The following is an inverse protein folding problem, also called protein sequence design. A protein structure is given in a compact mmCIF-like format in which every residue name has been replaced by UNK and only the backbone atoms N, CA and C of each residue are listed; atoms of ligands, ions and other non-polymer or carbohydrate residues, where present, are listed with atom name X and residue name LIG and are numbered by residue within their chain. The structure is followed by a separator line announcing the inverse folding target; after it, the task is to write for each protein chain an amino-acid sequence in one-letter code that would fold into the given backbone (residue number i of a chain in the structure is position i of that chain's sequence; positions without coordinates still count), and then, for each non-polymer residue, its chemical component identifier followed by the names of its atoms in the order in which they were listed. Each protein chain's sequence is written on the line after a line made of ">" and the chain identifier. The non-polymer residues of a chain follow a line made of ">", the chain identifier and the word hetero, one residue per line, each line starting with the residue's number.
data_IF_799348899649
#
_entry.id   IF_799348899649
#
_cell.length_a   1.000
_cell.length_b   1.000
_cell.length_c   1.000
_cell.angle_alpha   90.00
_cell.angle_beta   90.00
_cell.angle_gamma   90.00
#
_symmetry.space_group_name_H-M   'P 1'
#
loop_
_entity.id
_entity.type
_entity.pdbx_description
1 polymer ?
#
# COMPACT_ATOMS: atom_id res chain seq x y z
N UNK A 1 23.73 10.43 -5.45
CA UNK A 1 22.90 9.36 -5.90
C UNK A 1 21.12 10.01 -5.64
N UNK A 2 20.75 9.49 -7.47
CA UNK A 2 18.82 9.75 -7.55
C UNK A 2 18.08 8.36 -7.07
N UNK A 3 17.63 8.17 -5.75
CA UNK A 3 17.15 7.39 -5.92
C UNK A 3 15.94 6.71 -6.80
N UNK A 4 15.41 8.43 -7.09
CA UNK A 4 14.09 7.31 -7.77
C UNK A 4 14.27 7.45 -9.15
N UNK A 5 14.23 6.60 -10.08
CA UNK A 5 13.93 6.48 -11.42
C UNK A 5 13.23 6.94 -12.32
N UNK A 6 13.82 7.74 -13.62
CA UNK A 6 12.97 8.49 -14.55
C UNK A 6 11.88 7.63 -14.40
N UNK A 7 10.71 8.35 -14.01
CA UNK A 7 9.34 8.05 -14.28
C UNK A 7 8.56 8.19 -16.11
N UNK A 8 8.40 7.10 -17.08
CA UNK A 8 7.88 7.48 -17.88
C UNK A 8 6.04 7.00 -17.61
N UNK A 9 5.11 7.89 -17.95
CA UNK A 9 3.92 7.67 -17.77
C UNK A 9 3.15 7.88 -19.13
N UNK A 10 2.77 6.28 -19.48
CA UNK A 10 1.80 6.47 -20.27
C UNK A 10 0.36 6.44 -20.63
N UNK A 11 -0.05 6.76 -21.93
CA UNK A 11 -1.98 6.83 -22.19
C UNK A 11 -2.57 6.08 -20.92
N UNK A 12 -3.87 6.94 -20.46
CA UNK A 12 -4.63 6.13 -19.16
C UNK A 12 -5.65 5.35 -19.82
N UNK A 13 -5.95 4.38 -19.18
CA UNK A 13 -7.08 3.43 -19.42
C UNK A 13 -8.10 3.38 -18.10
N UNK A 14 -9.14 4.10 -18.56
CA UNK A 14 -10.53 4.07 -17.68
C UNK A 14 -11.05 2.85 -17.67
N UNK A 15 -11.17 2.20 -16.04
CA UNK A 15 -11.61 1.51 -15.95
C UNK A 15 -12.58 1.61 -14.40
N UNK A 16 -13.80 1.45 -14.80
CA UNK A 16 -14.71 1.78 -14.29
C UNK A 16 -14.48 3.51 -13.32
N UNK A 17 -14.54 3.41 -12.15
CA UNK A 17 -14.84 4.77 -11.79
C UNK A 17 -13.12 5.22 -11.36
N UNK A 18 -12.27 4.47 -12.03
CA UNK A 18 -10.44 4.84 -11.92
C UNK A 18 -9.81 5.38 -13.26
N UNK A 19 -8.80 5.75 -13.18
CA UNK A 19 -8.48 6.10 -14.60
C UNK A 19 -6.89 5.96 -14.25
N UNK A 20 -6.63 4.50 -15.00
CA UNK A 20 -5.64 4.09 -14.70
C UNK A 20 -4.34 4.30 -15.44
N UNK A 21 -3.05 4.69 -15.26
CA UNK A 21 -2.11 5.14 -16.24
C UNK A 21 -0.70 4.05 -16.03
N UNK A 22 -0.06 3.20 -16.86
CA UNK A 22 0.66 2.87 -16.70
C UNK A 22 2.15 2.84 -16.77
N UNK A 23 2.86 3.31 -15.90
CA UNK A 23 4.23 3.57 -15.69
C UNK A 23 5.43 2.80 -15.84
N UNK A 24 6.63 3.32 -16.47
CA UNK A 24 7.34 2.69 -17.01
C UNK A 24 9.07 3.26 -16.31
N UNK A 25 9.87 2.35 -15.76
CA UNK A 25 11.10 3.55 -15.73
C UNK A 25 12.21 2.90 -16.08
N UNK A 26 13.10 3.55 -15.92
CA UNK A 26 14.52 3.56 -16.62
C UNK A 26 16.00 2.71 -15.68
N UNK A 27 15.05 2.40 -14.69
CA UNK A 27 15.96 1.25 -13.71
C UNK A 27 16.48 0.03 -13.95
N UNK A 28 17.40 -0.47 -14.27
CA UNK A 28 17.73 -1.66 -14.65
C UNK A 28 17.05 -2.73 -14.29
N UNK A 29 16.42 -3.43 -15.27
CA UNK A 29 16.09 -4.87 -14.68
C UNK A 29 16.40 -5.94 -14.41
N UNK A 30 16.65 -6.42 -13.00
CA UNK A 30 17.45 -7.26 -12.58
C UNK A 30 16.61 -8.68 -11.77
N UNK A 31 17.18 -10.13 -12.35
CA UNK A 31 16.55 -10.93 -11.50
C UNK A 31 15.99 -11.03 -10.16
N UNK A 32 14.87 -11.11 -10.40
CA UNK A 32 13.68 -11.00 -8.73
C UNK A 32 14.74 -11.75 -7.43
N UNK A 33 15.12 -11.09 -6.28
CA UNK A 33 15.64 -11.61 -5.46
C UNK A 33 14.54 -11.89 -4.40
N UNK A 34 13.25 -11.32 -4.01
CA UNK A 34 12.75 -11.51 -3.44
C UNK A 34 11.28 -12.25 -3.83
N UNK A 35 10.49 -12.57 -2.72
CA UNK A 35 9.37 -12.77 -2.87
C UNK A 35 8.10 -11.75 -2.18
N UNK A 36 7.30 -11.26 -2.87
CA UNK A 36 5.87 -10.95 -2.14
C UNK A 36 4.85 -11.78 -1.69
N UNK A 37 4.80 -12.65 -1.81
CA UNK A 37 3.98 -14.06 -1.38
C UNK A 37 4.86 -14.82 0.19
N UNK A 38 3.90 -15.09 0.91
CA UNK A 38 4.43 -15.72 2.03
C UNK A 38 4.60 -17.13 1.72
N UNK A 39 6.04 -18.01 2.20
CA UNK A 39 6.31 -19.07 1.34
C UNK A 39 5.61 -19.98 2.67
N UNK A 40 5.43 -20.94 2.47
CA UNK A 40 5.13 -21.76 3.37
C UNK A 40 5.72 -22.39 4.98
N UNK A 41 7.41 -21.64 4.80
CA UNK A 41 7.82 -21.45 6.02
C UNK A 41 8.49 -20.21 6.37
N UNK A 42 7.47 -19.13 6.00
CA UNK A 42 7.37 -17.62 6.31
C UNK A 42 6.21 -18.08 7.23
N UNK A 43 6.45 -17.56 8.24
CA UNK A 43 5.28 -17.07 9.48
C UNK A 43 5.08 -15.60 9.91
N UNK A 44 4.00 -15.28 9.86
CA UNK A 44 3.56 -13.58 10.67
C UNK A 44 2.74 -14.26 12.04
N UNK A 45 3.35 -14.15 13.31
CA UNK A 45 2.54 -14.36 14.48
C UNK A 45 2.74 -12.93 15.28
N UNK A 46 1.77 -13.54 16.68
CA UNK A 46 1.75 -12.34 17.62
C UNK A 46 3.63 -12.66 18.42
N UNK A 47 3.67 -11.87 19.12
CA UNK A 47 5.13 -11.32 19.79
C UNK A 47 4.76 -12.37 21.34
N UNK A 48 5.77 -13.01 21.75
CA UNK A 48 5.66 -13.72 22.99
C UNK A 48 5.16 -12.99 24.37
N UNK A 49 5.61 -11.56 24.04
CA UNK A 49 4.21 -10.57 24.99
C UNK A 49 4.18 -9.49 23.91
N UNK A 50 2.59 -10.13 23.70
CA UNK A 50 1.88 -9.23 22.85
C UNK A 50 2.07 -7.58 22.85
N UNK A 51 2.26 -7.17 21.55
CA UNK A 51 2.25 -5.43 21.23
C UNK A 51 0.91 -4.87 20.34
N UNK A 52 0.46 -4.28 20.52
CA UNK A 52 -0.96 -4.45 19.57
C UNK A 52 -0.03 -4.07 18.57
N UNK A 53 0.80 -2.62 18.16
CA UNK A 53 0.74 -2.51 17.44
C UNK A 53 2.38 -2.85 16.41
N UNK A 54 2.05 -4.23 17.12
CA UNK A 54 3.98 -5.03 16.20
C UNK A 54 3.63 -6.50 16.06
N UNK A 55 3.64 -7.48 15.06
CA UNK A 55 4.00 -8.59 14.80
C UNK A 55 5.29 -8.93 14.30
N UNK A 56 5.38 -10.23 14.50
CA UNK A 56 6.62 -11.09 14.39
C UNK A 56 6.65 -11.26 12.85
N UNK A 57 7.62 -11.23 12.19
CA UNK A 57 7.59 -12.13 10.90
C UNK A 57 8.87 -12.90 11.21
N UNK A 58 8.95 -14.05 10.61
CA UNK A 58 9.98 -15.00 10.97
C UNK A 58 10.01 -15.28 9.47
N UNK A 59 11.21 -15.44 8.58
CA UNK A 59 11.58 -16.02 7.46
C UNK A 59 12.19 -17.50 7.16
N UNK A 60 12.21 -18.93 7.69
CA UNK A 60 12.81 -19.67 7.82
C UNK A 60 13.31 -20.32 5.94
N UNK A 61 12.99 -19.70 5.05
CA UNK A 61 13.58 -19.35 4.20
C UNK A 61 14.75 -19.21 3.38
N UNK A 62 15.01 -19.76 2.08
CA UNK A 62 16.22 -19.03 1.36
C UNK A 62 16.32 -18.06 1.07
N UNK A 63 14.93 -17.13 0.36
CA UNK A 63 14.69 -16.23 -0.48
C UNK A 63 14.13 -15.34 0.64
N UNK A 64 14.52 -14.18 0.72
CA UNK A 64 13.89 -12.50 1.36
C UNK A 64 12.36 -12.76 0.81
N UNK A 65 11.62 -12.18 1.53
CA UNK A 65 10.28 -11.58 1.84
C UNK A 65 10.15 -10.05 1.87
N UNK A 66 9.40 -9.62 0.49
CA UNK A 66 9.06 -8.24 0.48
C UNK A 66 7.44 -8.45 0.98
N UNK A 67 6.87 -7.91 2.36
CA UNK A 67 6.39 -7.23 2.62
C UNK A 67 5.64 -5.83 2.19
N UNK A 68 4.64 -5.39 1.77
CA UNK A 68 4.42 -4.47 1.14
C UNK A 68 3.37 -3.10 2.23
N UNK A 69 3.67 -1.98 2.16
CA UNK A 69 2.88 -1.28 2.82
C UNK A 69 1.30 -0.88 2.53
N UNK A 70 0.35 -1.15 3.54
CA UNK A 70 -1.06 -1.38 3.47
C UNK A 70 -1.43 -2.88 2.90
N UNK A 71 -0.56 -3.94 2.96
CA UNK A 71 -0.58 -5.04 3.14
C UNK A 71 -1.69 -5.71 3.88
N UNK A 72 -3.41 -6.24 4.11
CA UNK A 72 -3.72 -6.94 5.20
C UNK A 72 -3.41 -8.06 5.33
N UNK A 73 -3.64 -8.32 6.72
CA UNK A 73 -3.08 -9.94 7.73
C UNK A 73 -4.31 -10.31 8.19
N UNK A 74 -4.65 -11.32 7.91
CA UNK A 74 -5.86 -11.99 8.34
C UNK A 74 -5.64 -12.77 9.27
N UNK A 75 -6.33 -13.29 10.20
CA UNK A 75 -5.91 -13.94 11.71
C UNK A 75 -6.07 -13.80 12.86
N UNK A 76 -4.59 -14.11 13.80
CA UNK A 76 -3.97 -13.56 15.03
C UNK A 76 -5.74 -13.25 15.83
N UNK A 77 -5.29 -12.20 16.97
CA UNK A 77 -6.19 -11.45 17.70
C UNK A 77 -7.28 -10.61 17.08
N UNK A 78 -6.12 -10.00 16.16
CA UNK A 78 -7.26 -9.28 15.41
C UNK A 78 -6.84 -9.14 13.91
N UNK A 79 -7.46 -8.71 12.73
CA UNK A 79 -6.43 -8.26 11.31
C UNK A 79 -5.74 -6.95 11.34
N UNK A 80 -4.89 -6.95 10.59
CA UNK A 80 -3.56 -6.32 10.84
C UNK A 80 -3.29 -5.70 9.52
N UNK A 81 -3.11 -4.48 9.38
CA UNK A 81 -2.23 -3.83 8.25
C UNK A 81 -1.30 -3.35 8.31
N UNK A 82 -0.32 -4.23 7.29
CA UNK A 82 1.33 -3.32 7.53
C UNK A 82 1.19 -1.70 7.18
N UNK A 83 2.35 -1.28 7.99
CA UNK A 83 1.72 0.53 7.84
C UNK A 83 3.02 1.37 6.90
N UNK A 84 3.98 -0.06 7.05
CA UNK A 84 5.07 0.86 5.50
C UNK A 84 5.53 -1.00 4.65
N UNK A 85 6.32 -0.92 3.74
CA UNK A 85 7.22 -2.14 3.11
C UNK A 85 7.95 -2.26 4.07
N UNK A 86 8.41 -3.73 4.07
CA UNK A 86 9.38 -3.93 4.78
C UNK A 86 10.09 -5.54 4.42
N UNK A 87 11.55 -5.51 4.02
CA UNK A 87 12.12 -6.92 3.44
C UNK A 87 12.55 -7.74 4.53
N UNK A 88 11.93 -8.73 4.92
CA UNK A 88 12.92 -9.95 5.91
C UNK A 88 13.25 -10.37 5.03
N UNK A 89 15.15 -10.67 5.35
CA UNK A 89 15.86 -11.26 4.93
C UNK A 89 15.67 -12.52 4.88
N UNK A 90 16.26 -13.32 4.20
CA UNK A 90 16.07 -14.97 4.26
C UNK A 90 17.01 -16.06 5.53
N UNK A 91 16.21 -16.26 6.19
CA UNK A 91 16.69 -17.10 7.71
C UNK A 91 16.94 -15.84 8.73
N UNK A 92 15.69 -15.11 8.35
CA UNK A 92 15.11 -13.97 9.57
C UNK A 92 14.19 -13.74 10.10
N UNK A 93 14.31 -13.26 11.31
CA UNK A 93 13.12 -12.68 11.83
C UNK A 93 13.28 -11.50 11.91
N UNK A 94 12.52 -10.89 12.00
CA UNK A 94 12.01 -9.71 12.31
C UNK A 94 10.54 -8.88 13.02
N UNK A 95 10.46 -8.09 13.83
CA UNK A 95 9.59 -7.36 14.52
C UNK A 95 8.91 -6.27 13.43
N UNK A 96 7.54 -6.26 13.10
CA UNK A 96 7.13 -5.70 11.56
C UNK A 96 6.25 -4.31 12.52
N UNK A 97 6.01 -3.38 12.30
CA UNK A 97 4.49 -2.17 12.56
C UNK A 97 3.79 -2.83 11.77
N UNK A 98 2.61 -2.18 13.03
CA UNK A 98 1.42 -2.76 12.21
C UNK A 98 0.42 -1.92 12.83
N UNK A 99 -1.18 -1.75 12.45
CA UNK A 99 -2.62 -1.26 12.73
C UNK A 99 -3.50 -2.23 12.84
N UNK A 100 -3.95 -2.47 13.77
CA UNK A 100 -5.90 -2.87 13.88
C UNK A 100 -6.35 -2.47 12.78
N UNK A 101 -7.27 -3.82 12.04
CA UNK A 101 -8.10 -3.04 10.76
C UNK A 101 -9.34 -4.16 11.13
N UNK A 102 -9.85 -4.40 12.29
CA UNK A 102 -11.00 -4.95 13.27
C UNK A 102 -10.86 -4.60 14.54
N UNK A 103 -11.89 -3.55 14.68
CA UNK A 103 -12.50 -3.06 16.41
C UNK A 103 -12.83 -3.90 17.10
N UNK A 104 -13.75 -5.06 17.25
CA UNK A 104 -14.72 -5.50 18.35
C UNK A 104 -14.11 -7.10 18.36
N UNK A 105 -13.12 -7.35 17.44
CA UNK A 105 -12.17 -9.24 18.13
C UNK A 105 -10.92 -8.35 18.65
N UNK A 106 -10.90 -9.51 20.24
CA UNK A 106 -9.18 -9.60 20.61
C UNK A 106 -9.47 -11.49 20.95
N UNK A 107 -9.38 -12.17 19.93
CA UNK A 107 -9.86 -13.40 20.15
C UNK A 107 -9.37 -13.86 19.04
N UNK A 108 -8.97 -15.44 19.10
CA UNK A 108 -8.55 -16.23 17.85
C UNK A 108 -6.81 -17.11 18.26
N UNK A 109 -6.12 -17.26 17.46
CA UNK A 109 -5.03 -17.88 17.12
C UNK A 109 -4.41 -16.80 17.35
N UNK A 110 -2.73 -17.25 17.10
CA UNK A 110 -1.56 -16.15 16.91
C UNK A 110 -1.11 -15.74 15.78
N UNK A 111 -1.74 -16.92 15.08
CA UNK A 111 -1.04 -16.92 13.33
C UNK A 111 -1.92 -16.03 12.57
N UNK A 112 -1.11 -15.16 11.58
CA UNK A 112 -1.75 -14.17 10.55
C UNK A 112 -1.19 -14.72 9.42
N UNK A 113 -2.34 -14.88 8.65
CA UNK A 113 -1.76 -15.08 6.91
C UNK A 113 -1.89 -13.64 5.73
N UNK A 114 -1.37 -13.20 4.95
CA UNK A 114 -1.11 -12.20 4.30
C UNK A 114 -2.43 -12.09 3.53
N UNK A 115 -3.25 -11.61 3.62
CA UNK A 115 -4.83 -12.15 2.58
C UNK A 115 -4.33 -11.15 1.28
N UNK A 116 -4.84 -11.61 0.23
CA UNK A 116 -5.01 -11.42 -0.91
C UNK A 116 -5.66 -10.02 -1.56
N UNK A 117 -5.84 -8.76 -0.32
CA UNK A 117 -6.32 -7.51 -0.01
C UNK A 117 -4.92 -6.11 0.16
N UNK A 118 -5.06 -5.30 -0.55
CA UNK A 118 -4.27 -4.20 0.03
C UNK A 118 -5.27 -2.77 0.84
N UNK A 119 -5.05 -2.45 2.14
CA UNK A 119 -5.76 -1.29 2.68
C UNK A 119 -6.46 -0.24 1.29
N UNK A 120 -7.65 0.28 1.45
CA UNK A 120 -8.12 0.95 0.68
C UNK A 120 -7.46 2.51 1.14
N UNK A 121 -7.76 3.55 0.35
CA UNK A 121 -6.89 5.17 -0.12
C UNK A 121 -6.88 5.71 1.28
N UNK A 122 -8.18 5.86 2.19
CA UNK A 122 -8.78 6.17 3.60
C UNK A 122 -7.40 5.92 4.54
N UNK A 123 -7.40 4.41 4.58
CA UNK A 123 -6.87 3.71 5.76
C UNK A 123 -5.66 4.28 5.33
N UNK A 124 -5.29 3.84 4.15
CA UNK A 124 -3.39 4.36 4.02
C UNK A 124 -3.53 5.45 4.38
N UNK A 125 -4.06 6.48 4.11
CA UNK A 125 -3.78 7.83 4.32
C UNK A 125 -3.97 8.12 6.33
N UNK A 126 -4.42 7.48 6.79
CA UNK A 126 -4.22 7.55 8.42
C UNK A 126 -3.04 6.95 9.26
N UNK A 127 -2.43 5.49 8.19
CA UNK A 127 -1.73 5.07 8.54
C UNK A 127 -0.14 5.92 8.51
N UNK A 128 -0.46 7.15 7.51
CA UNK A 128 0.30 8.01 7.42
C UNK A 128 0.36 9.12 7.81
N UNK A 129 -1.24 9.52 9.22
CA UNK A 129 -1.38 10.46 9.79
C UNK A 129 -1.84 11.74 8.91
N UNK A 130 -2.18 11.52 7.74
CA UNK A 130 -2.80 12.36 6.80
C UNK A 130 -4.58 13.01 6.83
N UNK A 131 -4.79 13.79 7.23
CA UNK A 131 -5.82 14.42 7.92
C UNK A 131 -5.91 15.75 7.58
N UNK A 132 -7.17 16.34 7.25
CA UNK A 132 -8.12 17.72 6.49
C UNK A 132 -6.79 18.76 7.47
N UNK A 133 -6.65 18.94 8.61
CA UNK A 133 -5.49 19.84 9.75
C UNK A 133 -4.02 18.77 9.76
N UNK A 134 -3.91 17.87 9.22
CA UNK A 134 -2.38 17.01 9.30
C UNK A 134 -1.56 17.09 7.89
N UNK A 135 -0.84 17.19 7.64
CA UNK A 135 0.15 17.04 6.79
C UNK A 135 1.36 15.73 6.79
N UNK A 136 0.87 15.13 7.77
CA UNK A 136 1.99 13.44 8.01
C UNK A 136 3.00 13.99 8.26
N UNK A 137 3.25 14.57 8.82
CA UNK A 137 4.87 15.62 9.35
C UNK A 137 4.49 14.56 10.71
N UNK A 138 5.83 14.00 11.13
CA UNK A 138 6.50 13.18 11.80
C UNK A 138 5.80 13.09 13.25
N UNK A 139 5.13 11.60 12.75
CA UNK A 139 4.06 11.09 13.47
C UNK A 139 4.72 9.30 13.36
N UNK A 140 5.54 9.02 14.57
CA UNK A 140 6.22 7.69 14.55
C UNK A 140 5.47 6.87 14.59
N UNK A 141 4.33 7.13 15.56
CA UNK A 141 3.19 6.21 15.76
C UNK A 141 1.84 6.26 14.73
N UNK A 142 1.31 5.07 14.56
CA UNK A 142 -0.12 5.59 14.06
C UNK A 142 -0.84 5.67 14.93
N UNK A 143 -1.96 6.52 14.37
CA UNK A 143 -3.34 6.71 15.35
C UNK A 143 -4.06 5.64 15.21
N UNK A 144 -4.02 4.80 15.73
CA UNK A 144 -5.30 3.68 15.92
C UNK A 144 -6.76 3.92 15.94
N UNK A 145 -6.98 5.52 16.56
CA UNK A 145 -8.80 5.54 16.25
C UNK A 145 -8.86 6.05 15.51
N UNK A 146 -7.96 6.66 14.44
CA UNK A 146 -8.34 7.60 12.83
C UNK A 146 -8.26 6.45 12.38
N UNK A 147 -7.60 5.35 12.24
CA UNK A 147 -7.57 3.78 10.89
C UNK A 147 -8.73 2.91 11.24
N UNK A 148 -9.39 3.09 12.62
CA UNK A 148 -10.64 2.45 13.03
C UNK A 148 -12.22 3.40 12.53
N UNK A 149 -11.65 4.76 12.84
CA UNK A 149 -12.96 5.54 12.27
C UNK A 149 -13.03 5.15 10.53
N UNK A 150 -12.02 5.34 9.99
CA UNK A 150 -11.81 5.17 8.55
C UNK A 150 -12.12 3.16 8.16
N UNK A 151 -11.92 2.89 8.73
CA UNK A 151 -12.79 1.64 8.55
C UNK A 151 -14.08 1.41 8.61
N UNK A 152 -14.77 1.92 10.15
CA UNK A 152 -16.17 2.61 10.49
C UNK A 152 -16.95 3.27 9.32
N UNK A 153 -16.47 4.13 8.49
CA UNK A 153 -16.65 5.02 7.24
C UNK A 153 -17.65 3.46 6.06
N UNK A 154 -16.46 3.00 5.83
CA UNK A 154 -16.69 2.17 4.55
C UNK A 154 -17.82 1.01 5.34
N UNK A 155 -17.93 0.63 6.43
CA UNK A 155 -19.21 0.10 7.24
C UNK A 155 -20.39 0.86 6.81
N UNK A 156 -20.34 1.95 7.40
CA UNK A 156 -21.57 2.69 7.09
C UNK A 156 -22.09 2.94 5.97
N UNK A 157 -21.12 3.45 4.81
CA UNK A 157 -21.61 2.89 3.28
C UNK A 157 -22.24 1.79 2.64
N UNK A 158 -21.11 0.84 3.17
CA UNK A 158 -21.34 -0.64 2.16
C UNK A 158 -21.51 -2.09 3.00
N UNK A 159 -22.18 -1.29 4.18
CA UNK A 159 -22.56 -2.29 5.03
C UNK A 159 -21.72 -3.15 6.03
N UNK A 160 -22.34 -3.09 7.21
CA UNK A 160 -21.57 -3.29 8.49
C UNK A 160 -20.82 -5.42 8.48
N UNK A 161 -19.72 -5.09 8.96
CA UNK A 161 -19.43 -6.65 9.17
C UNK A 161 -19.53 -6.97 11.27
N UNK A 162 -19.64 -8.08 11.81
CA UNK A 162 -20.14 -8.06 13.28
C UNK A 162 -19.15 -7.81 13.62
N UNK A 163 -17.64 -7.59 13.36
CA UNK A 163 -16.41 -7.12 13.97
C UNK A 163 -15.99 -6.16 13.85
N UNK A 164 -16.55 -4.76 13.09
CA UNK A 164 -16.01 -4.28 12.32
C UNK A 164 -14.44 -4.27 11.28
N UNK A 165 -14.66 -5.44 10.35
CA UNK A 165 -13.44 -5.98 9.86
C UNK A 165 -13.18 -5.48 8.72
N UNK A 166 -12.34 -4.54 8.07
CA UNK A 166 -11.71 -4.56 6.70
C UNK A 166 -11.86 -5.51 5.78
N UNK A 167 -10.72 -6.83 6.47
CA UNK A 167 -10.88 -7.99 5.44
C UNK A 167 -12.13 -8.77 5.12
N UNK A 168 -12.82 -8.79 5.98
CA UNK A 168 -14.18 -9.66 5.91
C UNK A 168 -15.12 -8.93 4.76
N UNK A 169 -15.32 -7.29 4.80
CA UNK A 169 -15.58 -6.36 4.31
C UNK A 169 -15.40 -6.47 2.53
N UNK A 170 -13.91 -6.10 2.52
CA UNK A 170 -13.16 -5.97 1.36
C UNK A 170 -12.88 -7.78 0.76
N UNK A 171 -13.34 -8.70 1.43
CA UNK A 171 -13.37 -10.42 0.66
C UNK A 171 -14.82 -10.63 0.25
N UNK A 172 -15.95 -10.12 0.92
CA UNK A 172 -17.28 -10.08 0.87
C UNK A 172 -17.16 -9.03 -0.55
N UNK A 173 -17.07 -8.18 -0.90
CA UNK A 173 -17.19 -7.43 -2.28
C UNK A 173 -16.14 -7.24 -3.41
N UNK A 174 -15.48 -8.77 -3.07
CA UNK A 174 -14.16 -8.46 -4.49
C UNK A 174 -14.59 -8.95 -5.26
N UNK A 175 -15.51 -10.25 -5.83
CA UNK A 175 -16.28 -10.31 -6.90
C UNK A 175 -16.87 -9.13 -7.50
N UNK A 176 -17.55 -8.35 -6.97
CA UNK A 176 -17.81 -7.12 -7.82
C UNK A 176 -16.91 -5.76 -8.09
N UNK A 177 -15.56 -5.94 -7.27
CA UNK A 177 -15.04 -5.28 -7.59
C UNK A 177 -14.09 -5.86 -9.18
N UNK A 178 -13.78 -7.15 -8.86
CA UNK A 178 -12.97 -8.40 -10.05
C UNK A 178 -13.43 -7.16 -11.44
N UNK A 179 -15.09 -7.41 -11.17
CA UNK A 179 -16.02 -7.44 -12.91
C UNK A 179 -15.44 -6.21 -12.81
N UNK A 180 -15.83 -5.10 -12.37
CA UNK A 180 -15.34 -3.64 -12.78
C UNK A 180 -13.84 -3.20 -13.08
N UNK A 181 -13.24 -4.16 -12.94
CA UNK A 181 -11.87 -3.76 -13.39
C UNK A 181 -11.27 -4.66 -14.53
N UNK A 182 -12.05 -5.78 -14.62
CA UNK A 182 -11.42 -6.55 -15.64
C UNK A 182 -10.92 -6.49 -17.09
N UNK A 183 -11.07 -5.10 -17.53
CA UNK A 183 -10.56 -4.85 -18.85
C UNK A 183 -8.80 -4.40 -18.16
N UNK A 184 -8.42 -4.13 -17.47
CA UNK A 184 -6.85 -4.04 -16.88
C UNK A 184 -5.91 -4.74 -16.67
N UNK A 185 -4.82 -4.57 -17.36
CA UNK A 185 -3.75 -5.44 -17.02
C UNK A 185 -2.74 -5.00 -17.23
N UNK A 186 -1.74 -5.36 -16.69
CA UNK A 186 -0.23 -4.81 -16.62
C UNK A 186 0.61 -4.82 -18.27
N UNK A 187 1.10 -3.59 -18.79
CA UNK A 187 1.67 -3.67 -19.87
C UNK A 187 3.15 -4.04 -19.50
N UNK A 188 3.77 -4.85 -20.87
CA UNK A 188 4.93 -5.67 -21.13
C UNK A 188 5.76 -4.79 -20.70
N UNK A 189 6.58 -4.92 -19.46
CA UNK A 189 7.96 -4.21 -18.88
C UNK A 189 7.18 -2.91 -18.24
N UNK A 190 6.02 -2.85 -17.38
CA UNK A 190 5.35 -1.95 -16.94
C UNK A 190 6.39 -1.94 -15.41
N UNK A 191 6.03 -1.24 -14.51
CA UNK A 191 6.83 -1.39 -13.45
C UNK A 191 6.30 -1.04 -12.67
N UNK A 192 5.44 0.37 -12.89
CA UNK A 192 4.21 1.22 -11.54
C UNK A 192 3.03 1.24 -12.28
N UNK A 193 2.18 1.91 -11.61
CA UNK A 193 1.05 2.04 -12.15
C UNK A 193 0.35 3.77 -11.07
N UNK A 194 0.00 5.30 -11.97
CA UNK A 194 -0.60 5.69 -11.52
C UNK A 194 -2.05 5.86 -11.64
N UNK A 195 -2.69 5.74 -10.46
CA UNK A 195 -4.18 5.59 -10.44
C UNK A 195 -4.82 6.87 -10.03
N UNK A 196 -5.41 7.39 -10.82
CA UNK A 196 -6.65 8.34 -10.82
C UNK A 196 -8.15 8.27 -10.38
N UNK A 197 -8.70 8.97 -10.11
CA UNK A 197 -10.12 8.76 -9.74
C UNK A 197 -11.00 10.30 -8.92
N UNK A 198 -12.09 10.54 -9.37
CA UNK A 198 -12.77 11.79 -9.21
C UNK A 198 -11.96 12.92 -9.97
N UNK A 199 -11.52 12.64 -11.22
CA UNK A 199 -10.41 13.30 -11.80
C UNK A 199 -9.00 14.09 -11.21
N UNK A 200 -8.51 13.65 -10.30
CA UNK A 200 -7.48 13.57 -9.73
C UNK A 200 -6.57 12.55 -9.41
N UNK A 201 -5.29 12.32 -9.78
CA UNK A 201 -3.94 11.07 -8.89
C UNK A 201 -4.60 11.18 -7.80
N UNK A 202 -4.53 9.95 -7.54
CA UNK A 202 -4.84 9.50 -5.92
C UNK A 202 -3.73 8.52 -5.44
N UNK A 203 -3.07 7.60 -6.56
CA UNK A 203 -2.24 6.81 -5.85
C UNK A 203 -0.55 6.78 -6.94
N UNK A 204 0.28 6.66 -6.59
CA UNK A 204 1.57 5.86 -7.61
C UNK A 204 1.99 4.87 -6.75
N UNK A 205 2.01 3.56 -7.68
CA UNK A 205 2.83 2.39 -6.86
C UNK A 205 4.02 2.57 -7.88
N UNK A 206 5.30 2.33 -7.58
CA UNK A 206 6.42 2.01 -8.76
C UNK A 206 6.85 0.79 -7.79
N UNK A 207 7.66 -0.60 -8.86
CA UNK A 207 8.37 -1.61 -8.28
C UNK A 207 9.74 -1.64 -9.08
N UNK A 208 10.24 -2.75 -8.48
CA UNK A 208 12.11 -2.65 -9.74
C UNK A 208 11.70 -3.90 -10.55
N UNK A 209 10.77 -4.53 -10.43
CA UNK A 209 10.25 -5.50 -11.50
C UNK A 209 8.89 -5.72 -11.68
N UNK A 210 9.02 -6.12 -12.86
CA UNK A 210 7.48 -6.48 -13.79
C UNK A 210 6.86 -7.17 -13.36
N UNK A 211 7.08 -8.50 -12.77
CA UNK A 211 6.36 -9.23 -12.47
C UNK A 211 5.94 -8.98 -10.65
N UNK A 212 6.39 -8.36 -9.90
CA UNK A 212 5.86 -7.66 -8.71
C UNK A 212 4.76 -6.75 -9.10
N UNK A 213 4.85 -5.72 -9.89
CA UNK A 213 3.42 -5.18 -9.92
C UNK A 213 2.58 -6.46 -10.42
N UNK A 214 2.84 -7.16 -11.26
CA UNK A 214 1.72 -8.00 -11.73
C UNK A 214 1.17 -9.29 -10.73
N UNK A 215 2.15 -9.45 -10.10
CA UNK A 215 1.31 -10.11 -8.60
C UNK A 215 0.63 -8.93 -7.81
N UNK A 216 0.57 -7.75 -7.52
CA UNK A 216 0.50 -7.01 -7.02
C UNK A 216 -0.91 -6.32 -7.53
N UNK A 217 -1.35 -6.63 -8.96
CA UNK A 217 -2.19 -5.76 -9.74
C UNK A 217 -3.55 -5.58 -9.02
N UNK A 218 -4.81 -6.55 -9.01
CA UNK A 218 -5.57 -6.70 -9.00
C UNK A 218 -5.69 -6.60 -7.37
N UNK A 219 -5.27 -6.60 -6.52
CA UNK A 219 -5.25 -6.31 -4.84
C UNK A 219 -5.03 -4.66 -4.99
N UNK A 220 -4.71 -3.87 -5.63
CA UNK A 220 -4.42 -2.16 -5.71
C UNK A 220 -5.37 -1.60 -6.52
N UNK A 221 -5.91 -2.14 -7.55
CA UNK A 221 -6.85 -1.50 -8.19
C UNK A 221 -8.25 -1.74 -7.23
N UNK A 222 -8.31 -3.24 -7.16
CA UNK A 222 -9.56 -3.53 -5.85
C UNK A 222 -9.56 -2.36 -4.64
N UNK A 223 -8.26 -2.23 -3.91
CA UNK A 223 -8.55 -1.47 -3.03
C UNK A 223 -8.70 0.15 -3.38
N UNK A 224 -8.19 0.64 -4.54
CA UNK A 224 -8.50 2.24 -5.22
C UNK A 224 -9.97 2.24 -5.39
N UNK A 225 -10.52 1.48 -5.93
CA UNK A 225 -12.48 1.16 -6.28
C UNK A 225 -12.79 1.08 -4.92
N UNK A 226 -12.76 0.95 -3.77
CA UNK A 226 -13.24 0.56 -2.36
C UNK A 226 -13.55 2.13 -2.15
N UNK A 227 -12.86 3.29 -2.28
CA UNK A 227 -12.86 4.71 -2.60
C UNK A 227 -13.89 4.70 -3.23
N UNK A 228 -13.06 4.84 -4.91
CA UNK A 228 -13.91 5.48 -5.89
C UNK A 228 -15.25 5.53 -6.23
N UNK A 229 -16.02 4.32 -5.31
CA UNK A 229 -17.69 3.99 -5.71
C UNK A 229 -18.18 4.99 -4.96
N UNK A 230 -17.22 5.56 -3.84
CA UNK A 230 -18.34 6.06 -2.74
C UNK A 230 -17.88 8.28 -3.54
N UNK A 231 -18.11 7.84 -4.92
CA UNK A 231 -17.89 9.16 -5.67
C UNK A 231 -17.91 9.49 -7.10
N UNK A 232 -18.67 10.42 -7.57
CA UNK A 232 -19.03 10.77 -9.27
C UNK A 232 -17.67 9.88 -9.88
N UNK A 233 -17.89 9.30 -10.99
CA UNK A 233 -16.96 8.91 -11.73
C UNK A 233 -16.57 9.97 -12.54
N UNK A 234 -15.30 10.57 -12.65
CA UNK A 234 -14.98 11.46 -13.37
C UNK A 234 -13.32 11.22 -14.00
N UNK A 235 -12.99 11.10 -15.32
CA UNK A 235 -11.88 10.44 -15.70
C UNK A 235 -10.43 11.91 -15.19
N UNK A 236 -9.94 10.82 -14.61
CA UNK A 236 -8.49 11.81 -14.47
C UNK A 236 -7.66 12.26 -15.53
N UNK A 237 -7.24 13.79 -15.90
CA UNK A 237 -6.63 13.95 -17.42
C UNK A 237 -5.36 13.81 -17.23
N UNK A 238 -4.82 13.87 -18.07
CA UNK A 238 -3.31 13.15 -17.99
C UNK A 238 -2.43 14.61 -17.83
N UNK A 239 -2.88 15.66 -18.00
CA UNK A 239 -2.28 16.48 -17.43
C UNK A 239 -1.66 16.64 -16.21
N UNK A 240 -2.79 16.44 -15.27
CA UNK A 240 -2.54 16.49 -13.84
C UNK A 240 -1.60 15.32 -13.17
N UNK A 241 -1.89 14.17 -13.54
CA UNK A 241 -0.87 12.56 -13.88
C UNK A 241 0.20 13.31 -13.78
N UNK A 242 0.71 13.65 -14.99
CA UNK A 242 2.21 14.33 -15.52
C UNK A 242 2.62 15.52 -14.34
N UNK A 243 1.38 16.04 -14.42
CA UNK A 243 1.87 17.02 -12.81
C UNK A 243 2.42 16.77 -11.54
N UNK A 244 1.36 15.73 -11.24
CA UNK A 244 2.01 14.90 -10.26
C UNK A 244 3.30 13.85 -10.04
N UNK A 245 3.69 13.27 -10.91
CA UNK A 245 4.81 12.66 -11.29
C UNK A 245 5.74 13.88 -10.75
N UNK A 246 6.10 14.83 -11.91
CA UNK A 246 6.80 16.21 -11.98
C UNK A 246 7.09 16.74 -10.61
N UNK A 247 5.86 16.89 -9.63
CA UNK A 247 5.92 16.87 -8.42
C UNK A 247 6.80 16.00 -7.65
N UNK A 248 6.43 15.24 -7.59
CA UNK A 248 7.41 14.35 -6.92
C UNK A 248 8.44 13.86 -7.36
N UNK A 249 9.15 13.85 -8.71
CA UNK A 249 10.62 14.33 -9.06
C UNK A 249 11.02 15.46 -8.17
N UNK A 250 10.69 16.76 -7.87
CA UNK A 250 10.97 17.88 -6.79
C UNK A 250 11.12 17.45 -5.90
N UNK A 251 10.14 16.69 -5.20
CA UNK A 251 10.49 16.27 -3.78
C UNK A 251 11.77 15.43 -2.91
N UNK A 252 11.99 16.19 -1.89
CA UNK A 252 13.36 15.81 -1.60
C UNK A 252 13.02 14.19 -0.91
N UNK A 253 13.48 13.15 -1.38
CA UNK A 253 13.48 11.82 -0.60
C UNK A 253 14.28 11.60 0.25
N UNK A 254 14.01 11.71 1.67
CA UNK A 254 14.94 11.23 2.62
C UNK A 254 15.06 9.83 2.89
N UNK A 255 15.71 9.04 3.45
CA UNK A 255 16.35 7.62 3.67
C UNK A 255 16.88 7.47 5.04
N UNK A 256 16.19 6.37 5.65
CA UNK A 256 16.42 6.22 7.06
C UNK A 256 17.13 4.38 7.29
N UNK A 257 17.78 3.90 7.53
CA UNK A 257 18.11 2.69 8.06
C UNK A 257 17.25 1.69 8.64
N UNK A 258 17.03 0.61 8.22
CA UNK A 258 15.95 -0.23 8.59
C UNK A 258 16.72 -1.61 8.89
N UNK A 259 16.17 -2.43 9.66
CA UNK A 259 16.63 -3.70 9.53
C UNK A 259 16.76 -4.36 8.21
N UNK A 260 17.80 -5.33 8.58
CA UNK A 260 18.13 -6.07 7.06
C UNK A 260 19.37 -5.49 6.49
N UNK A 261 20.02 -6.11 5.29
CA UNK A 261 21.37 -5.91 4.73
C UNK A 261 20.80 -4.69 3.88
N UNK A 262 21.67 -3.60 4.14
CA UNK A 262 21.67 -2.66 3.62
C UNK A 262 20.22 -1.93 2.71
N UNK A 263 19.32 -2.42 3.84
CA UNK A 263 17.86 -1.97 3.54
C UNK A 263 17.62 -0.29 4.03
N UNK A 264 17.39 0.50 3.47
CA UNK A 264 16.71 1.61 3.55
C UNK A 264 15.49 2.11 3.39
N UNK A 265 13.95 2.49 4.35
CA UNK A 265 13.21 3.16 4.17
C UNK A 265 13.76 4.51 3.51
N UNK A 266 12.35 5.12 2.66
CA UNK A 266 12.48 6.19 1.74
C UNK A 266 11.07 6.83 2.06
N UNK A 267 11.34 8.22 2.57
CA UNK A 267 9.84 9.26 2.77
C UNK A 267 10.27 10.49 1.89
N UNK A 268 9.07 11.02 1.40
CA UNK A 268 9.27 12.06 1.07
C UNK A 268 8.22 12.95 0.82
N UNK A 269 7.95 14.25 1.31
CA UNK A 269 7.03 14.98 1.23
C UNK A 269 7.03 16.28 0.85
N UNK A 270 5.81 16.61 0.44
CA UNK A 270 5.48 18.21 0.05
C UNK A 270 4.17 18.63 0.62
N UNK A 271 4.74 19.75 1.67
CA UNK A 271 3.12 20.62 2.38
C UNK A 271 2.37 20.31 1.45
N UNK A 272 1.90 20.53 0.07
CA UNK A 272 0.74 20.25 -0.37
C UNK A 272 -0.22 18.82 -1.02
N UNK A 273 0.53 17.95 -1.40
CA UNK A 273 -0.07 16.82 -2.42
C UNK A 273 0.58 15.79 -2.03
N UNK A 274 2.25 15.62 -1.83
CA UNK A 274 2.98 14.28 -2.05
C UNK A 274 3.05 13.69 -1.11
N UNK A 275 3.00 12.29 -0.07
CA UNK A 275 3.38 11.67 0.60
C UNK A 275 3.95 10.64 0.04
N UNK A 276 4.79 10.25 -0.09
CA UNK A 276 6.07 9.25 -0.82
C UNK A 276 6.41 7.89 0.67
N UNK A 277 6.27 7.27 0.54
CA UNK A 277 6.79 5.70 1.53
C UNK A 277 7.25 4.86 0.54
N UNK A 278 8.46 4.08 0.65
CA UNK A 278 8.90 3.03 -0.10
C UNK A 278 10.49 2.44 0.98
N UNK A 279 11.05 1.53 -0.05
CA UNK A 279 12.18 0.89 0.44
C UNK A 279 12.92 0.41 -0.70
N UNK A 280 13.91 0.57 -0.33
CA UNK A 280 15.21 0.41 -1.72
C UNK A 280 16.49 -0.93 -0.19
N UNK A 281 16.83 -1.35 -1.12
CA UNK A 281 18.27 -1.78 -1.04
C UNK A 281 19.68 -1.49 -1.58
N UNK A 282 20.64 -1.09 -0.72
CA UNK A 282 21.93 -0.61 -1.25
C UNK A 282 21.06 0.91 -1.73
N UNK A 283 20.93 1.70 -3.07
CA UNK A 283 20.87 2.08 -3.91
C UNK A 283 19.77 1.82 -5.13
N UNK A 284 19.15 1.12 -4.73
CA UNK A 284 18.28 0.57 -5.52
C UNK A 284 16.38 0.06 -4.93
N UNK A 285 15.99 1.41 -5.68
CA UNK A 285 14.45 1.84 -5.73
C UNK A 285 13.83 0.03 -5.45
N UNK A 286 13.03 -0.95 -4.60
CA UNK A 286 12.37 -2.22 -4.69
C UNK A 286 10.81 -1.81 -5.09
N UNK A 287 10.62 -0.49 -3.86
CA UNK A 287 9.17 -0.22 -4.06
C UNK A 287 8.79 1.44 -3.59
N UNK A 288 7.85 1.36 -4.03
CA UNK A 288 7.60 3.44 -3.86
C UNK A 288 6.35 3.43 -4.30
N UNK A 289 5.12 3.85 -3.15
CA UNK A 289 4.00 4.10 -2.90
C UNK A 289 3.85 5.76 -2.36
N UNK A 290 3.30 6.38 -3.08
CA UNK A 290 3.18 7.80 -3.36
C UNK A 290 1.39 7.90 -3.10
N UNK A 291 0.96 8.61 -2.78
CA UNK A 291 -0.04 9.01 -2.37
C UNK A 291 -0.57 11.00 -2.36
N UNK A 292 -1.50 11.55 -3.01
CA UNK A 292 -2.14 12.32 -2.78
C UNK A 292 -2.58 12.85 -1.90
N UNK A 293 -1.77 13.50 -0.96
CA UNK A 293 -2.09 13.77 0.35
C UNK A 293 -3.38 15.07 0.33
N UNK A 294 -3.71 15.70 -0.41
CA UNK A 294 -4.75 16.69 -0.53
C UNK A 294 -5.78 15.88 -0.70
N UNK A 295 -6.09 14.77 -1.81
CA UNK A 295 -7.09 13.65 -2.39
C UNK A 295 -8.13 13.35 -1.35
N UNK A 296 -9.78 14.15 -1.73
CA UNK A 296 -10.30 13.55 -0.74
C UNK A 296 -10.50 12.19 -0.11
N UNK A 297 -10.06 11.12 -1.07
CA UNK A 297 -10.15 10.12 -0.64
C UNK A 297 -9.52 9.49 0.79
N UNK A 298 -8.28 10.72 0.52
CA UNK A 298 -7.10 10.06 1.57
C UNK A 298 -7.94 11.05 2.81
N UNK A 299 -8.39 11.64 2.77
CA UNK A 299 -8.40 12.32 3.91
C UNK A 299 -9.88 12.29 4.41
N UNK A 300 -10.79 11.25 3.75
CA UNK A 300 -11.95 11.08 4.51
C UNK A 300 -12.17 10.41 5.85
N UNK A 301 -12.95 10.27 6.32
CA UNK A 301 -12.89 9.19 7.64
C UNK A 301 -14.61 9.41 8.06
#
# INVERSE_FOLDING_TARGET
>A
MNLLPALHLGAPTQAGPLTVFPVWTDAPVTPLAYRTSLPAHARVDELDVPVVGQLRVTNAGSTPVLLLDGGLLDGGWQHRVLTRSVLVDAQAQQVVEVACVEQNRWAGGRDQRLARHRAPLAVRGALRGLGAESSGLHRANVDQGDVWQRVSRYERELGATATSSLVELQSRLAAESAAALNETRPLYGQRGVLIGAAGHPVLLEVFDDPQTLTEQWDMLLSAAALDARLAPSQPTPGRRAREFVKRLVATPLRTANMPGKAVVAIEGEDAKLISARGIAVESRLLHLGVLNAAHQFILAA
#
